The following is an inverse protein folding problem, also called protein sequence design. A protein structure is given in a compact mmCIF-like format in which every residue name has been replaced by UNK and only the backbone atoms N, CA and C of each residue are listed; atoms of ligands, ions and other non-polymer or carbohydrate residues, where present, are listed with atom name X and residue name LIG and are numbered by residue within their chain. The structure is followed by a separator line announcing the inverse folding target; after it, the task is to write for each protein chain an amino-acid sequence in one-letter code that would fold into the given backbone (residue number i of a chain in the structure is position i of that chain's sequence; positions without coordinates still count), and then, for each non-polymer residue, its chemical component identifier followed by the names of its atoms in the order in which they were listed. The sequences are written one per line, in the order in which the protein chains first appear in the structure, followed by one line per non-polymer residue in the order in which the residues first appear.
data_IF_003969597447
#
_entry.id   IF_003969597447
#
_cell.length_a   1.000
_cell.length_b   1.000
_cell.length_c   1.000
_cell.angle_alpha   90.00
_cell.angle_beta   90.00
_cell.angle_gamma   90.00
#
_symmetry.space_group_name_H-M   'P 1'
#
loop_
_entity.id
_entity.type
_entity.pdbx_description
1 polymer ?
#
# COMPACT_ATOMS: atom_id res chain seq x y z
N UNK A 1 -27.11 10.11 -10.65
CA UNK A 1 -25.97 9.92 -11.27
C UNK A 1 -25.06 9.36 -12.00
N UNK A 2 -24.57 9.97 -13.12
CA UNK A 2 -24.00 9.18 -14.51
C UNK A 2 -22.14 8.89 -13.98
N UNK A 3 -22.86 7.42 -14.67
CA UNK A 3 -21.32 6.87 -14.09
C UNK A 3 -20.57 7.10 -15.37
N UNK A 4 -19.34 7.85 -15.30
CA UNK A 4 -18.77 8.27 -16.40
C UNK A 4 -17.66 7.06 -16.14
N UNK A 5 -18.13 6.39 -17.04
CA UNK A 5 -16.83 4.95 -17.52
C UNK A 5 -16.12 6.02 -17.92
N UNK A 6 -14.48 6.04 -17.53
CA UNK A 6 -13.88 7.06 -18.65
C UNK A 6 -12.76 5.93 -18.89
N UNK A 7 -13.44 5.77 -20.28
CA UNK A 7 -12.55 4.89 -21.21
C UNK A 7 -10.88 5.78 -21.44
N UNK A 8 -10.30 4.95 -20.67
CA UNK A 8 -8.98 5.56 -21.18
C UNK A 8 -7.70 3.95 -21.77
N UNK A 9 -7.27 4.02 -22.95
CA UNK A 9 -7.08 2.82 -23.31
C UNK A 9 -5.80 2.50 -22.63
N UNK A 10 -5.93 1.74 -21.33
CA UNK A 10 -4.95 1.55 -19.82
C UNK A 10 -5.10 0.25 -20.12
N UNK A 11 -4.17 -0.74 -19.61
CA UNK A 11 -4.13 -2.48 -18.80
C UNK A 11 -4.87 -2.07 -17.74
N UNK A 12 -5.00 -1.68 -17.07
CA UNK A 12 -5.37 -1.77 -15.67
C UNK A 12 -7.09 -1.56 -15.76
N UNK A 13 -8.36 -2.11 -15.31
CA UNK A 13 -9.73 -2.10 -14.98
C UNK A 13 -10.04 -1.51 -13.56
N UNK A 14 -10.35 -0.61 -13.24
CA UNK A 14 -10.57 -0.05 -11.85
C UNK A 14 -11.75 -0.29 -11.36
N UNK A 15 -11.87 -0.50 -10.21
CA UNK A 15 -13.70 -0.70 -9.94
C UNK A 15 -13.58 -0.73 -8.52
N UNK A 16 -15.26 -0.01 -8.01
CA UNK A 16 -15.16 -0.07 -6.57
C UNK A 16 -15.61 -0.87 -6.14
N UNK A 17 -15.50 -0.99 -4.42
CA UNK A 17 -15.77 -2.55 -3.88
C UNK A 17 -17.52 -2.69 -4.20
N UNK A 18 -18.26 -1.21 -4.03
CA UNK A 18 -19.72 -1.61 -4.49
C UNK A 18 -19.90 -2.27 -5.89
N UNK A 19 -19.16 -1.94 -7.32
CA UNK A 19 -19.03 -1.95 -8.38
C UNK A 19 -18.86 -3.78 -8.44
N UNK A 20 -17.76 -3.92 -7.83
CA UNK A 20 -17.23 -5.46 -7.86
C UNK A 20 -18.82 -6.14 -7.10
N UNK A 21 -19.51 -5.70 -6.16
CA UNK A 21 -20.69 -6.60 -5.30
C UNK A 21 -21.99 -6.24 -6.12
N UNK A 22 -21.87 -4.90 -7.17
CA UNK A 22 -22.54 -5.26 -8.52
C UNK A 22 -22.42 -6.03 -9.17
N UNK A 23 -21.41 -6.47 -9.68
CA UNK A 23 -20.46 -7.51 -10.30
C UNK A 23 -20.32 -6.93 -11.66
N UNK A 24 -19.97 -5.75 -11.87
CA UNK A 24 -19.78 -5.00 -12.93
C UNK A 24 -17.77 -5.83 -12.82
N UNK A 25 -17.26 -6.37 -12.11
CA UNK A 25 -15.97 -7.39 -12.25
C UNK A 25 -16.34 -8.65 -12.88
N UNK A 26 -16.91 -8.68 -13.04
CA UNK A 26 -17.38 -10.63 -13.73
C UNK A 26 -16.63 -11.06 -14.30
N UNK A 27 -15.86 -10.54 -14.89
CA UNK A 27 -14.92 -10.92 -16.01
C UNK A 27 -13.24 -10.67 -15.62
N UNK A 28 -13.41 -10.65 -13.89
CA UNK A 28 -12.20 -10.04 -13.19
C UNK A 28 -12.30 -10.89 -12.39
N UNK A 29 -12.26 -12.37 -11.44
CA UNK A 29 -12.87 -12.91 -10.27
C UNK A 29 -11.78 -13.05 -9.71
N UNK A 30 -10.83 -12.49 -9.71
CA UNK A 30 -9.48 -11.93 -8.74
C UNK A 30 -9.80 -10.49 -7.76
N UNK A 31 -10.87 -9.89 -8.41
CA UNK A 31 -10.95 -8.18 -7.58
C UNK A 31 -11.97 -8.84 -6.51
N UNK A 32 -12.93 -9.66 -6.64
CA UNK A 32 -13.81 -9.95 -6.00
C UNK A 32 -13.04 -11.22 -4.90
N UNK A 33 -12.15 -12.09 -5.72
CA UNK A 33 -11.89 -12.74 -4.12
C UNK A 33 -10.78 -11.79 -3.54
N UNK A 34 -9.85 -10.83 -3.75
CA UNK A 34 -9.36 -9.89 -2.99
C UNK A 34 -10.36 -8.93 -2.32
N UNK A 35 -11.33 -8.84 -2.62
CA UNK A 35 -12.37 -7.99 -1.98
C UNK A 35 -12.72 -8.61 -0.58
N UNK A 36 -13.21 -9.87 -0.95
CA UNK A 36 -13.97 -11.04 0.04
C UNK A 36 -12.72 -11.08 1.29
N UNK A 37 -11.13 -11.33 1.05
CA UNK A 37 -10.14 -11.60 1.20
C UNK A 37 -10.23 -10.11 2.27
N UNK A 38 -9.86 -9.00 2.05
CA UNK A 38 -9.76 -7.94 2.35
C UNK A 38 -10.91 -7.72 3.74
N UNK A 39 -12.18 -7.80 3.35
CA UNK A 39 -13.35 -8.00 4.48
C UNK A 39 -12.90 -8.86 5.22
N UNK A 40 -13.03 -10.03 5.34
CA UNK A 40 -12.89 -11.55 6.25
C UNK A 40 -11.10 -11.30 6.89
N UNK A 41 -10.45 -10.76 6.40
CA UNK A 41 -8.84 -10.59 7.11
C UNK A 41 -8.62 -9.57 7.45
N UNK A 42 -8.46 -8.06 6.57
CA UNK A 42 -8.09 -7.00 6.84
C UNK A 42 -8.83 -6.34 7.65
N UNK A 43 -10.14 -6.04 7.66
CA UNK A 43 -11.17 -5.45 8.49
C UNK A 43 -11.30 -6.82 9.95
N UNK A 44 -10.75 -7.45 10.19
CA UNK A 44 -10.88 -8.26 11.72
C UNK A 44 -9.95 -8.69 12.30
N UNK A 45 -10.15 -8.95 13.68
CA UNK A 45 -9.08 -9.32 14.45
C UNK A 45 -8.60 -10.27 14.51
N UNK A 46 -7.01 -10.64 14.94
CA UNK A 46 -6.50 -12.06 14.49
C UNK A 46 -5.96 -11.75 15.77
N UNK A 47 -5.87 -13.53 16.26
CA UNK A 47 -5.10 -13.53 17.34
C UNK A 47 -3.73 -13.28 17.66
N UNK A 48 -2.93 -13.88 16.30
CA UNK A 48 -1.82 -14.04 16.12
C UNK A 48 -0.87 -12.47 15.45
N UNK A 49 -1.86 -11.66 15.80
CA UNK A 49 -1.42 -9.91 15.64
C UNK A 49 -0.34 -9.27 16.35
N UNK A 50 -0.92 -9.89 17.87
CA UNK A 50 0.12 -9.16 19.04
C UNK A 50 -0.39 -7.77 19.26
N UNK A 51 -1.72 -7.61 18.75
CA UNK A 51 -2.49 -6.58 19.20
C UNK A 51 -4.20 -6.32 18.90
N UNK A 52 -4.83 -5.76 20.17
CA UNK A 52 -5.68 -5.40 19.68
C UNK A 52 -7.05 -4.76 18.49
N UNK A 53 -8.05 -4.98 17.76
CA UNK A 53 -8.54 -4.59 16.45
C UNK A 53 -8.08 -5.48 15.44
N UNK A 54 -8.44 -4.58 14.22
CA UNK A 54 -8.20 -5.58 13.06
C UNK A 54 -6.75 -5.61 12.44
N UNK A 55 -6.37 -6.48 11.23
CA UNK A 55 -5.15 -6.21 11.15
C UNK A 55 -5.07 -5.05 10.53
N UNK A 56 -5.72 -4.39 9.53
CA UNK A 56 -5.38 -3.18 9.28
C UNK A 56 -6.68 -2.29 9.67
N UNK A 57 -6.53 -1.23 10.38
CA UNK A 57 -7.22 -0.44 11.07
C UNK A 57 -8.14 0.44 9.80
N UNK A 58 -7.34 0.80 8.79
CA UNK A 58 -8.03 2.02 7.29
C UNK A 58 -8.68 0.77 6.34
N UNK A 59 -8.89 -0.27 6.73
CA UNK A 59 -9.44 -1.06 5.22
C UNK A 59 -10.89 -1.18 5.83
N UNK A 60 -11.41 -1.29 6.56
CA UNK A 60 -12.54 -1.10 7.10
C UNK A 60 -13.36 0.20 6.60
N UNK A 61 -12.86 1.76 7.41
CA UNK A 61 -13.18 2.91 7.14
C UNK A 61 -13.03 3.10 5.52
N UNK A 62 -12.34 2.97 4.72
CA UNK A 62 -12.14 2.98 3.22
C UNK A 62 -13.29 2.77 2.66
N UNK A 63 -13.49 1.01 2.88
CA UNK A 63 -14.98 0.28 2.55
C UNK A 63 -16.05 0.81 2.62
N UNK A 64 -16.45 1.51 3.96
CA UNK A 64 -17.70 2.27 4.26
C UNK A 64 -17.94 3.79 3.53
N UNK A 65 -16.73 4.03 3.30
CA UNK A 65 -16.72 5.16 2.45
C UNK A 65 -16.51 5.15 1.40
N UNK A 66 -16.53 3.88 0.70
CA UNK A 66 -16.33 4.29 -0.80
C UNK A 66 -15.27 4.31 -1.20
N UNK A 67 -14.44 4.38 -0.55
CA UNK A 67 -12.63 4.74 -0.91
C UNK A 67 -11.92 3.81 -1.14
N UNK A 68 -12.05 2.30 -1.06
CA UNK A 68 -11.53 1.00 -1.37
C UNK A 68 -11.21 0.44 -3.12
N UNK A 69 -10.76 0.82 -3.46
CA UNK A 69 -10.63 0.69 -5.13
C UNK A 69 -9.73 -0.65 -5.23
N UNK A 70 -9.80 -1.20 -6.48
CA UNK A 70 -9.53 -2.77 -7.00
C UNK A 70 -8.68 -2.61 -8.37
N UNK A 71 -7.79 -1.84 -8.92
CA UNK A 71 -7.42 -2.04 -10.14
C UNK A 71 -6.62 -3.51 -10.23
N UNK A 72 -7.38 -4.04 -11.86
CA UNK A 72 -7.00 -5.48 -12.04
C UNK A 72 -5.88 -5.23 -13.51
N UNK A 73 -4.84 -5.87 -13.23
CA UNK A 73 -4.36 -5.56 -14.66
C UNK A 73 -4.73 -6.61 -15.36
N UNK A 74 -5.08 -6.37 -16.73
CA UNK A 74 -5.35 -7.51 -17.71
C UNK A 74 -4.20 -7.56 -18.33
N UNK A 75 -3.14 -8.22 -18.46
CA UNK A 75 -2.42 -8.43 -18.96
C UNK A 75 -1.80 -9.87 -18.66
N UNK A 76 -1.65 -10.96 -19.55
CA UNK A 76 -1.06 -11.91 -19.65
C UNK A 76 -0.06 -12.16 -18.89
N UNK A 77 1.08 -13.34 -18.12
CA UNK A 77 2.19 -13.24 -17.59
C UNK A 77 3.01 -12.15 -17.68
N UNK A 78 3.70 -11.58 -17.07
CA UNK A 78 4.86 -10.87 -16.91
C UNK A 78 4.64 -9.46 -17.79
N UNK A 79 3.48 -8.96 -17.71
CA UNK A 79 3.28 -7.32 -17.65
C UNK A 79 4.46 -6.38 -17.25
N UNK A 80 4.86 -5.06 -18.08
CA UNK A 80 5.72 -4.52 -17.42
C UNK A 80 5.27 -3.97 -16.54
N UNK A 81 5.53 -4.47 -15.04
CA UNK A 81 5.66 -4.37 -13.56
C UNK A 81 6.02 -2.94 -13.44
N UNK A 82 7.09 -2.35 -13.68
CA UNK A 82 7.25 -0.50 -13.97
C UNK A 82 6.27 0.22 -14.25
N UNK A 83 5.56 0.00 -15.84
CA UNK A 83 4.84 0.57 -16.54
C UNK A 83 3.29 0.48 -15.66
N UNK A 84 2.78 -0.69 -15.46
CA UNK A 84 1.47 -1.06 -14.38
C UNK A 84 1.84 -0.01 -12.78
N UNK A 85 2.83 -0.10 -11.88
CA UNK A 85 2.54 0.98 -10.98
C UNK A 85 2.23 2.52 -11.70
N UNK A 86 3.17 2.51 -12.50
CA UNK A 86 3.06 3.78 -13.62
C UNK A 86 1.47 4.51 -13.77
N UNK A 87 1.17 3.35 -14.16
CA UNK A 87 -0.88 3.54 -14.29
C UNK A 87 -1.29 3.74 -12.52
N UNK A 88 -0.71 2.64 -11.74
CA UNK A 88 -1.63 2.37 -10.48
C UNK A 88 -1.21 3.91 -10.21
N UNK A 89 -0.31 4.71 -9.93
CA UNK A 89 -0.07 5.91 -9.20
C UNK A 89 -0.86 7.03 -10.16
N UNK A 90 -0.49 6.98 -11.05
CA UNK A 90 -2.00 7.52 -12.23
C UNK A 90 -3.31 7.60 -11.93
N UNK A 91 -3.75 6.60 -11.59
CA UNK A 91 -5.39 5.92 -11.20
C UNK A 91 -5.73 6.55 -9.74
N UNK A 92 -4.23 6.13 -9.10
CA UNK A 92 -4.42 6.94 -7.53
C UNK A 92 -4.70 8.46 -7.34
N UNK A 93 -3.98 9.15 -8.48
CA UNK A 93 -3.83 10.38 -8.36
C UNK A 93 -5.41 11.22 -8.77
N UNK A 94 -5.69 10.55 -9.71
CA UNK A 94 -7.34 11.04 -9.92
C UNK A 94 -8.22 10.39 -9.44
N UNK A 95 -8.57 9.62 -8.76
CA UNK A 95 -9.38 9.29 -7.63
C UNK A 95 -9.17 10.61 -6.52
N UNK A 96 -7.77 10.62 -5.83
CA UNK A 96 -7.28 11.86 -5.16
C UNK A 96 -7.77 13.05 -5.66
N UNK A 97 -7.67 13.63 -6.66
CA UNK A 97 -8.32 14.85 -7.38
C UNK A 97 -9.77 14.99 -6.96
N UNK A 98 -10.72 13.88 -7.39
CA UNK A 98 -12.09 13.66 -7.31
C UNK A 98 -12.23 14.08 -5.46
N UNK A 99 -11.60 14.06 -4.55
CA UNK A 99 -12.00 13.83 -2.90
C UNK A 99 -11.78 15.67 -2.28
N UNK A 100 -12.95 16.02 -2.31
CA UNK A 100 -12.93 17.06 -1.20
C UNK A 100 -12.03 17.17 0.13
N UNK A 101 -12.48 16.22 1.35
CA UNK A 101 -12.10 16.38 2.38
C UNK A 101 -10.54 15.39 2.79
N UNK A 102 -9.69 15.69 3.66
CA UNK A 102 -8.86 15.48 4.14
C UNK A 102 -9.00 13.98 4.98
N UNK A 103 -9.91 13.75 5.44
CA UNK A 103 -10.21 12.21 5.76
C UNK A 103 -10.39 11.55 4.95
N UNK A 104 -10.98 11.76 3.49
CA UNK A 104 -11.33 10.86 2.58
C UNK A 104 -9.68 10.73 2.13
N UNK A 105 -9.09 11.57 1.91
CA UNK A 105 -7.98 11.13 1.34
C UNK A 105 -6.65 10.53 1.91
N UNK A 106 -7.24 10.59 3.42
CA UNK A 106 -6.03 9.52 4.20
C UNK A 106 -6.80 8.33 4.07
N UNK A 107 -8.29 8.14 3.48
CA UNK A 107 -8.61 6.48 3.42
C UNK A 107 -8.58 6.21 2.35
N UNK A 108 -8.15 7.07 1.19
CA UNK A 108 -8.24 6.20 -0.16
C UNK A 108 -7.50 5.16 -0.42
N UNK A 109 -8.07 4.08 -0.87
CA UNK A 109 -6.96 2.83 -1.09
C UNK A 109 -7.58 2.60 -2.42
N UNK A 110 -6.04 2.37 -3.21
CA UNK A 110 -6.05 1.47 -4.41
C UNK A 110 -5.17 0.34 -4.60
N UNK A 111 -5.72 -0.73 -4.73
CA UNK A 111 -4.84 -2.11 -4.65
C UNK A 111 -4.87 -2.05 -6.41
N UNK A 112 -3.86 -3.08 -6.66
CA UNK A 112 -3.37 -3.46 -8.21
C UNK A 112 -3.51 -4.53 -7.71
N UNK A 113 -4.33 -5.48 -8.47
CA UNK A 113 -4.30 -7.12 -8.60
C UNK A 113 -3.20 -7.71 -9.62
N UNK A 114 -2.94 -8.60 -9.70
CA UNK A 114 -1.81 -8.72 -10.60
C UNK A 114 -1.98 -10.61 -11.01
N UNK A 115 -2.94 -10.77 -11.72
CA UNK A 115 -3.36 -12.03 -11.83
C UNK A 115 -2.42 -13.02 -12.46
N UNK A 116 -1.86 -12.23 -13.44
CA UNK A 116 -0.98 -13.22 -14.43
C UNK A 116 0.62 -13.63 -13.92
N UNK A 117 0.76 -13.02 -12.13
CA UNK A 117 1.92 -13.46 -11.42
C UNK A 117 1.90 -14.93 -10.87
N UNK A 118 3.40 -15.56 -11.16
CA UNK A 118 3.21 -16.73 -10.11
C UNK A 118 2.71 -16.51 -8.58
N UNK A 119 2.20 -16.80 -8.07
CA UNK A 119 1.66 -16.84 -6.60
C UNK A 119 2.18 -17.89 -5.97
N UNK A 120 3.08 -18.76 -6.61
CA UNK A 120 4.97 -19.16 -5.46
C UNK A 120 6.01 -18.78 -5.75
N UNK A 121 6.00 -17.79 -6.42
CA UNK A 121 7.24 -16.95 -6.48
C UNK A 121 6.96 -15.34 -6.90
N UNK A 122 6.90 -14.18 -6.07
CA UNK A 122 6.48 -12.76 -5.81
C UNK A 122 7.80 -12.21 -5.82
N UNK A 123 9.35 -12.63 -6.15
CA UNK A 123 10.45 -12.05 -6.18
C UNK A 123 10.09 -10.79 -7.46
N UNK A 124 9.71 -11.12 -8.04
CA UNK A 124 9.56 -9.67 -9.69
C UNK A 124 8.69 -8.59 -8.45
N UNK A 125 7.71 -9.19 -7.93
CA UNK A 125 7.07 -8.25 -7.31
C UNK A 125 7.50 -7.13 -6.22
N UNK A 126 8.04 -8.11 -4.97
CA UNK A 126 8.76 -7.55 -4.01
C UNK A 126 10.57 -6.08 -4.76
N UNK A 127 10.78 -6.77 -5.91
CA UNK A 127 11.65 -5.46 -6.55
C UNK A 127 11.08 -4.33 -6.94
N UNK A 128 9.77 -4.72 -7.93
CA UNK A 128 9.22 -3.61 -8.42
C UNK A 128 8.64 -2.51 -7.00
N UNK A 129 8.04 -3.30 -5.98
CA UNK A 129 7.61 -2.55 -4.63
C UNK A 129 9.07 -1.94 -3.71
N UNK A 130 9.97 -2.61 -3.79
CA UNK A 130 11.41 -1.85 -3.50
C UNK A 130 11.25 -0.86 -4.15
N UNK A 131 11.67 -0.79 -6.03
CA UNK A 131 12.10 0.22 -6.74
C UNK A 131 11.19 1.22 -6.64
N UNK A 132 9.78 1.31 -6.49
CA UNK A 132 9.02 2.36 -6.29
C UNK A 132 8.55 2.96 -4.95
N UNK A 133 9.17 2.50 -3.75
CA UNK A 133 8.94 2.97 -2.49
C UNK A 133 9.51 4.13 -1.96
N UNK A 134 10.72 4.50 -2.73
CA UNK A 134 11.10 5.58 -2.83
C UNK A 134 11.01 6.70 -3.36
N UNK A 135 10.20 6.53 -4.55
CA UNK A 135 9.34 7.53 -5.01
C UNK A 135 7.88 8.23 -4.32
N UNK A 136 7.92 6.84 -4.17
CA UNK A 136 5.82 6.69 -3.20
C UNK A 136 6.31 7.85 -1.97
N UNK A 137 7.07 7.37 -1.17
CA UNK A 137 7.41 8.03 0.43
C UNK A 137 7.85 9.40 0.59
N UNK A 138 8.37 9.99 -0.85
CA UNK A 138 8.70 11.40 -1.30
C UNK A 138 7.94 12.32 -1.53
N UNK A 139 6.97 11.39 -2.37
CA UNK A 139 5.24 12.32 -2.41
C UNK A 139 4.23 11.79 -1.73
N UNK A 140 4.90 11.20 -0.52
CA UNK A 140 3.70 11.26 0.58
C UNK A 140 2.68 10.04 1.00
N UNK A 141 3.19 8.90 0.18
CA UNK A 141 2.07 7.60 -0.17
C UNK A 141 3.48 6.43 0.15
N UNK A 142 2.17 5.65 0.55
CA UNK A 142 2.83 4.04 0.82
C UNK A 142 2.75 3.19 -0.01
N UNK A 143 3.42 2.51 -0.67
CA UNK A 143 3.49 1.21 -1.96
C UNK A 143 3.70 0.00 -0.80
N UNK A 144 3.06 -0.64 -0.96
CA UNK A 144 3.11 -2.57 -0.49
C UNK A 144 2.81 -3.45 -0.75
N UNK A 145 3.74 -4.27 -0.87
CA UNK A 145 3.40 -5.52 -1.11
C UNK A 145 2.70 -6.70 -0.82
N UNK A 146 1.57 -7.11 -1.32
CA UNK A 146 0.93 -8.53 -0.80
C UNK A 146 1.10 -9.64 -1.96
N UNK A 147 1.23 -11.03 -1.33
CA UNK A 147 1.44 -12.33 -2.34
C UNK A 147 1.01 -13.32 -1.02
N UNK A 148 0.79 -14.72 -2.04
CA UNK A 148 0.83 -16.05 -0.82
C UNK A 148 1.70 -16.15 -0.27
N UNK A 149 2.84 -16.33 -0.62
CA UNK A 149 4.52 -16.76 0.12
C UNK A 149 5.01 -15.40 0.73
N UNK A 150 4.37 -13.99 0.71
CA UNK A 150 4.80 -12.92 1.42
C UNK A 150 5.63 -13.55 2.99
N UNK A 151 7.28 -13.68 3.44
CA UNK A 151 7.71 -13.45 4.38
C UNK A 151 7.59 -12.60 5.74
N UNK A 152 7.38 -11.27 5.42
CA UNK A 152 7.44 -10.30 5.68
C UNK A 152 6.66 -10.07 7.47
N UNK A 153 7.27 -10.32 8.60
CA UNK A 153 6.73 -10.38 9.67
C UNK A 153 5.58 -9.08 10.22
N UNK A 154 4.40 -9.46 10.91
CA UNK A 154 4.27 -8.72 11.99
C UNK A 154 4.71 -7.65 12.49
N UNK A 155 4.48 -6.03 12.95
CA UNK A 155 4.86 -5.13 13.99
C UNK A 155 5.09 -6.01 15.13
N UNK A 156 3.99 -6.48 15.28
CA UNK A 156 3.97 -6.37 16.72
C UNK A 156 4.54 -8.46 17.47
N UNK A 157 4.29 -9.13 15.80
CA UNK A 157 4.51 -10.66 16.24
C UNK A 157 5.28 -10.98 15.02
N UNK A 158 6.17 -10.98 14.82
CA UNK A 158 7.23 -11.24 13.48
C UNK A 158 7.00 -12.22 12.85
N UNK A 159 6.51 -13.63 13.37
CA UNK A 159 5.68 -15.23 13.42
C UNK A 159 4.64 -14.93 12.39
N UNK A 160 3.65 -13.99 12.73
CA UNK A 160 2.80 -13.25 11.65
C UNK A 160 2.89 -12.83 10.77
N UNK A 161 1.87 -13.09 9.79
CA UNK A 161 2.10 -12.72 7.96
C UNK A 161 1.04 -12.14 7.48
N UNK A 162 1.22 -10.96 7.74
CA UNK A 162 -0.29 -10.17 7.83
C UNK A 162 -0.18 -9.35 6.23
N UNK A 163 0.74 -9.88 5.36
CA UNK A 163 0.48 -9.52 3.51
C UNK A 163 0.80 -10.17 3.28
N UNK A 164 0.45 -11.53 3.55
CA UNK A 164 0.13 -13.11 2.67
C UNK A 164 -1.85 -12.59 2.44
N UNK A 165 -1.87 -12.26 0.93
CA UNK A 165 -2.94 -12.55 -0.13
C UNK A 165 -3.15 -13.32 -0.79
N UNK A 166 -4.26 -14.17 -0.80
CA UNK A 166 -4.62 -15.13 -2.00
C UNK A 166 -4.05 -15.06 -3.65
N UNK A 167 -3.90 -13.33 -3.72
CA UNK A 167 -3.39 -13.25 -5.50
C UNK A 167 -2.36 -12.04 -5.45
N UNK A 168 -1.59 -12.31 -5.81
CA UNK A 168 -0.34 -10.81 -6.05
C UNK A 168 -0.62 -9.57 -6.24
N UNK A 169 -0.52 -8.65 -5.25
CA UNK A 169 -1.11 -7.32 -5.50
C UNK A 169 -0.29 -5.75 -4.87
N UNK A 170 0.08 -5.38 -5.46
CA UNK A 170 -0.05 -4.18 -4.75
C UNK A 170 -1.12 -3.06 -4.06
N UNK A 171 -0.52 -2.56 -3.01
CA UNK A 171 -1.47 -1.64 -2.64
C UNK A 171 -0.88 -0.19 -2.71
N UNK A 172 -1.57 0.71 -3.19
CA UNK A 172 -1.07 2.09 -2.43
C UNK A 172 -2.33 3.06 -1.59
N UNK A 173 -1.68 3.52 -0.79
CA UNK A 173 -2.82 4.73 0.17
C UNK A 173 -1.88 6.15 0.38
N UNK A 174 -2.08 7.12 1.22
CA UNK A 174 -1.64 8.04 1.41
C UNK A 174 -0.63 7.85 2.65
N UNK A 175 0.40 8.29 3.13
CA UNK A 175 1.27 8.05 4.09
C UNK A 175 0.93 8.84 5.34
N UNK A 176 0.81 8.15 6.22
CA UNK A 176 0.08 8.61 7.93
C UNK A 176 0.81 8.44 8.58
N UNK A 177 0.83 9.17 10.03
CA UNK A 177 1.87 9.24 10.94
C UNK A 177 2.25 8.18 11.85
N UNK A 178 1.53 7.05 11.41
CA UNK A 178 1.33 5.79 12.20
C UNK A 178 2.37 4.82 11.33
N UNK A 179 2.55 5.24 10.14
CA UNK A 179 3.71 4.70 9.22
C UNK A 179 5.09 4.51 10.04
N UNK A 180 5.78 5.25 10.53
CA UNK A 180 6.64 5.83 11.26
C UNK A 180 7.50 4.25 10.85
N UNK A 181 6.95 3.03 12.00
CA UNK A 181 7.62 1.99 11.93
C UNK A 181 8.16 1.11 10.35
N UNK A 182 7.64 1.46 9.51
CA UNK A 182 7.84 0.99 8.21
C UNK A 182 9.26 1.76 7.41
N UNK A 183 9.32 2.84 8.12
CA UNK A 183 10.34 3.94 7.13
C UNK A 183 11.47 4.29 8.13
N UNK A 184 11.85 3.83 9.53
CA UNK A 184 12.90 3.61 9.97
C UNK A 184 14.55 3.07 9.39
N UNK A 185 14.25 2.17 8.68
CA UNK A 185 15.25 1.42 8.42
C UNK A 185 15.92 1.87 7.28
N UNK A 186 15.09 3.13 6.25
CA UNK A 186 16.11 4.07 5.16
C UNK A 186 16.23 5.38 5.88
N UNK A 187 16.92 5.88 5.74
CA UNK A 187 17.60 7.58 5.90
C UNK A 187 16.73 8.90 5.47
N UNK A 188 16.61 8.37 4.07
CA UNK A 188 15.58 8.90 2.94
C UNK A 188 14.23 9.45 3.30
N UNK A 189 13.41 7.82 3.48
CA UNK A 189 12.31 7.48 3.94
C UNK A 189 12.28 8.12 5.29
N UNK A 190 12.73 8.11 6.00
CA UNK A 190 13.10 8.43 7.46
C UNK A 190 12.90 10.09 7.79
N UNK A 191 13.60 10.83 6.54
CA UNK A 191 14.03 12.27 6.18
C UNK A 191 12.48 12.66 6.11
N UNK A 192 12.07 11.70 4.61
CA UNK A 192 10.77 12.89 4.08
C UNK A 192 9.66 12.39 4.98
N UNK A 193 9.36 11.55 5.78
CA UNK A 193 8.29 11.17 7.22
C UNK A 193 8.36 12.33 7.89
N UNK A 194 9.90 12.62 8.48
CA UNK A 194 9.77 13.75 9.54
C UNK A 194 9.57 15.19 8.94
N UNK A 195 9.98 15.33 7.66
CA UNK A 195 9.51 16.55 6.97
C UNK A 195 8.15 16.75 6.77
N UNK A 196 7.16 16.50 6.89
CA UNK A 196 5.53 15.82 6.73
C UNK A 196 4.79 16.02 8.53
N UNK A 197 5.51 14.97 9.26
CA UNK A 197 4.58 14.68 10.27
C UNK A 197 5.99 14.88 11.63
N UNK A 198 6.81 15.73 11.41
CA UNK A 198 7.49 15.81 13.06
C UNK A 198 6.95 16.71 13.96
N UNK A 199 5.88 17.71 13.82
CA UNK A 199 5.07 18.26 14.65
C UNK A 199 4.11 17.41 15.82
N UNK A 200 3.74 16.49 14.84
CA UNK A 200 2.72 15.49 15.45
C UNK A 200 3.60 14.34 16.17
N UNK A 201 5.00 14.08 15.54
CA UNK A 201 5.69 12.81 17.09
C UNK A 201 6.01 13.66 17.94
N UNK A 202 5.78 12.84 19.00
CA UNK A 202 6.77 13.32 20.35
C UNK A 202 8.18 13.88 20.60
N UNK A 203 8.23 14.73 20.84
CA UNK A 203 9.36 15.56 20.77
C UNK A 203 10.83 14.14 21.21
N UNK A 204 10.60 13.69 22.44
CA UNK A 204 11.73 12.44 22.63
C UNK A 204 11.39 11.73 21.43
N UNK A 205 10.80 11.08 20.53
CA UNK A 205 10.59 10.35 19.91
C UNK A 205 11.50 10.67 18.48
N UNK A 206 11.17 11.99 18.20
CA UNK A 206 11.99 13.00 16.88
C UNK A 206 13.10 13.27 17.56
N UNK A 207 13.63 13.53 18.71
CA UNK A 207 15.04 14.24 18.95
C UNK A 207 15.93 12.53 18.75
N UNK A 208 15.40 11.34 19.59
CA UNK A 208 15.95 10.24 19.16
C UNK A 208 16.54 9.62 17.84
N UNK A 209 14.94 9.92 16.97
CA UNK A 209 15.34 9.63 15.21
C UNK A 209 16.33 10.46 14.89
N UNK A 210 16.27 11.71 15.16
CA UNK A 210 17.40 12.56 14.15
C UNK A 210 18.77 12.03 15.29
N UNK A 211 18.97 12.04 16.19
CA UNK A 211 20.42 11.65 16.95
C UNK A 211 20.59 10.82 16.56
N UNK A 212 20.08 9.35 16.20
CA UNK A 212 20.17 8.11 15.42
C UNK A 212 20.58 8.30 13.93
N UNK A 213 20.31 9.13 13.02
CA UNK A 213 20.18 9.81 12.00
C UNK A 213 21.71 10.40 11.56
N UNK A 214 21.96 11.42 13.03
CA UNK A 214 23.53 12.11 12.78
C UNK A 214 24.44 11.27 13.56
N UNK A 215 24.68 9.65 14.18
CA UNK A 215 25.63 9.41 14.25
C UNK A 215 25.82 8.14 13.27
N UNK A 216 24.49 7.45 12.71
CA UNK A 216 24.95 7.23 11.05
C UNK A 216 25.62 7.69 9.86
N UNK A 217 25.57 8.98 9.79
CA UNK A 217 26.08 9.51 9.29
C UNK A 217 27.82 9.48 8.93
N UNK A 218 27.70 10.14 11.14
CA UNK A 218 28.93 9.98 11.28
C UNK A 218 29.71 8.88 11.16
N UNK A 219 29.18 7.67 11.62
CA UNK A 219 30.07 6.52 11.66
C UNK A 219 30.14 5.92 9.74
N UNK A 220 29.48 6.28 8.56
CA UNK A 220 29.83 6.30 7.14
C UNK A 220 30.36 6.91 6.98
N UNK A 221 31.19 8.19 6.97
CA UNK A 221 32.18 9.06 6.97
C UNK A 221 33.01 8.93 7.93
N UNK A 222 33.75 8.18 8.89
CA UNK A 222 34.83 7.07 9.21
C UNK A 222 34.83 6.33 8.52
N UNK A 223 34.16 5.15 7.77
CA UNK A 223 34.60 4.21 7.12
C UNK A 223 34.91 4.51 5.68
N UNK A 224 33.95 5.59 5.21
CA UNK A 224 34.87 6.18 3.71
C UNK A 224 36.19 6.94 3.30
N UNK A 225 36.65 6.60 4.57
CA UNK A 225 38.25 8.09 4.97
C UNK A 225 39.00 6.48 4.97
#
# INVERSE_FOLDING_TARGET
MTTHTLDIDTALRVYSAEQIDAGAAAHHPEAAEILDWSRRFLTTAHPDLGRSGPVCPYTQPSLRRGLFHIAVADTGAGGDLPALVGELRAWYDRLLAGLAEESDRELLTVLLVLPGLDRADSTALDEAQRKAKDEFVEQGLMIGQFHPVCEEGGLWNRSFRPLRAPVPLLAVRKLLVFDLPFLVDDEAHLAHYLARFAPQVPARIRDQLVSGMTEHRRTARLTAA
#
